data_IF_899432595179
#
_entry.id   IF_899432595179
#
_cell.length_a   1.000
_cell.length_b   1.000
_cell.length_c   1.000
_cell.angle_alpha   90.00
_cell.angle_beta   90.00
_cell.angle_gamma   90.00
#
_symmetry.space_group_name_H-M   'P 1'
#
loop_
_entity.id
_entity.type
_entity.pdbx_description
1 polymer ?
#
# COMPACT_ATOMS: atom_id res chain seq x y z
N UNK A 1 11.47 -1.17 20.39
CA UNK A 1 10.15 -0.28 19.62
C UNK A 1 9.30 -0.79 18.97
N UNK A 2 8.34 -0.58 18.33
CA UNK A 2 6.97 -1.00 17.89
C UNK A 2 7.10 -0.84 16.54
N UNK A 3 6.49 -1.68 15.94
CA UNK A 3 6.57 -1.57 14.42
C UNK A 3 5.38 -1.92 13.78
N UNK A 4 4.55 -1.33 13.29
CA UNK A 4 3.42 -1.79 12.27
C UNK A 4 3.62 -1.86 11.11
N UNK A 5 3.67 -3.73 10.75
CA UNK A 5 3.99 -3.89 9.65
C UNK A 5 2.74 -3.94 8.27
N UNK A 6 3.22 -2.90 7.18
CA UNK A 6 2.22 -2.52 5.81
C UNK A 6 2.57 -3.00 4.77
N UNK A 7 2.39 -2.68 3.47
CA UNK A 7 2.49 -3.36 2.22
C UNK A 7 3.22 -1.99 1.84
N UNK A 8 2.12 -0.79 1.91
CA UNK A 8 2.57 0.83 1.42
C UNK A 8 1.47 1.43 2.50
N UNK A 9 1.90 3.07 2.18
CA UNK A 9 1.04 3.79 2.14
C UNK A 9 0.36 4.59 1.35
N UNK A 10 -0.71 4.39 0.85
CA UNK A 10 -0.83 5.37 -0.09
C UNK A 10 -2.14 6.48 -0.41
N UNK A 11 -2.19 7.05 -1.13
CA UNK A 11 -3.10 8.66 -1.21
C UNK A 11 -4.85 8.21 -1.14
N UNK A 12 -4.80 6.84 -1.10
CA UNK A 12 -6.23 6.08 -1.55
C UNK A 12 -6.08 4.60 -0.95
N UNK A 13 -6.09 4.80 0.69
CA UNK A 13 -6.12 3.64 1.78
C UNK A 13 -7.09 3.12 1.55
N UNK A 14 -6.80 1.70 1.79
CA UNK A 14 -7.88 1.04 2.50
C UNK A 14 -8.45 0.90 3.80
N UNK A 15 -9.29 -0.03 4.57
CA UNK A 15 -9.40 0.48 6.01
C UNK A 15 -8.23 -0.14 6.46
N UNK A 16 -7.24 -1.76 6.40
CA UNK A 16 -6.10 -1.57 7.17
C UNK A 16 -5.07 -0.49 7.09
N UNK A 17 -4.70 0.00 6.10
CA UNK A 17 -3.95 1.29 6.62
C UNK A 17 -4.50 2.44 7.76
N UNK A 18 -5.70 2.76 7.20
CA UNK A 18 -6.45 3.85 8.36
C UNK A 18 -6.40 3.03 9.50
N UNK A 19 -6.56 1.74 9.80
CA UNK A 19 -6.53 1.74 11.37
C UNK A 19 -4.75 1.56 11.82
N UNK A 20 -4.12 1.24 10.97
CA UNK A 20 -2.62 1.53 11.19
C UNK A 20 -2.50 2.90 11.37
N UNK A 21 -2.72 3.57 10.87
CA UNK A 21 -2.49 5.10 10.97
C UNK A 21 -3.11 5.54 12.42
N UNK A 22 -4.48 5.10 12.93
CA UNK A 22 -4.90 5.56 13.90
C UNK A 22 -4.53 5.23 15.36
N UNK A 23 -3.87 3.74 14.77
CA UNK A 23 -3.26 3.06 16.15
C UNK A 23 -2.27 3.80 16.12
N UNK A 24 -1.43 4.39 15.22
CA UNK A 24 0.21 5.19 15.38
C UNK A 24 -0.58 6.10 16.26
N UNK A 25 -1.19 7.08 15.65
CA UNK A 25 -2.04 8.64 16.48
C UNK A 25 -1.88 8.28 18.09
N UNK A 26 -2.63 6.87 18.32
CA UNK A 26 -2.99 6.44 19.82
C UNK A 26 -2.10 6.11 20.50
N UNK A 27 -0.78 5.12 20.08
CA UNK A 27 0.33 5.06 20.90
C UNK A 27 1.12 6.57 20.56
N UNK A 28 1.15 7.37 19.74
CA UNK A 28 2.13 8.71 20.12
C UNK A 28 1.26 9.16 20.98
N UNK A 29 0.00 9.08 21.27
CA UNK A 29 -0.51 9.97 22.41
C UNK A 29 -0.18 9.76 23.97
N UNK A 30 0.25 7.59 24.00
CA UNK A 30 0.74 7.28 25.78
C UNK A 30 1.88 6.85 25.33
N UNK A 31 3.07 8.12 24.65
CA UNK A 31 4.40 7.97 24.39
C UNK A 31 5.00 7.32 24.40
N UNK A 32 4.38 5.65 23.48
CA UNK A 32 5.33 4.61 23.06
C UNK A 32 5.58 4.88 21.58
N UNK A 33 6.79 3.96 21.62
CA UNK A 33 8.10 4.39 20.19
C UNK A 33 7.25 3.24 19.74
N UNK A 34 6.95 4.32 18.50
CA UNK A 34 6.11 3.49 17.15
C UNK A 34 6.76 3.97 16.26
N UNK A 35 6.28 3.06 15.35
CA UNK A 35 6.56 3.36 13.37
C UNK A 35 5.68 2.54 13.14
N UNK A 36 4.87 2.83 11.63
CA UNK A 36 4.99 2.07 10.30
C UNK A 36 5.79 1.90 9.73
N UNK A 37 6.70 0.36 9.58
CA UNK A 37 7.13 -0.36 8.22
C UNK A 37 6.02 -0.78 6.81
N UNK A 38 6.69 0.05 5.38
CA UNK A 38 6.36 -0.70 4.77
C UNK A 38 6.92 -1.35 3.66
N UNK A 39 6.53 -2.53 3.19
CA UNK A 39 7.08 -3.16 2.45
C UNK A 39 8.00 -2.96 0.92
N UNK A 40 7.03 -2.24 0.12
CA UNK A 40 7.03 -2.12 -1.20
C UNK A 40 7.84 -0.45 -1.54
N UNK A 41 8.41 -0.69 -2.65
CA UNK A 41 8.77 0.80 -3.08
C UNK A 41 8.09 1.72 -3.22
N UNK A 42 8.26 2.91 -2.88
CA UNK A 42 7.55 4.19 -3.29
C UNK A 42 8.41 5.16 -3.42
N UNK A 43 8.83 5.77 -4.68
CA UNK A 43 9.27 7.22 -4.67
C UNK A 43 8.10 8.34 -4.26
N UNK A 44 7.04 8.51 -4.21
CA UNK A 44 6.16 9.21 -3.80
C UNK A 44 5.98 9.61 -2.55
N UNK A 45 6.60 8.99 -1.53
CA UNK A 45 5.83 8.91 -0.16
C UNK A 45 6.04 9.87 0.54
N UNK A 46 7.15 10.91 0.59
CA UNK A 46 7.11 12.37 1.02
C UNK A 46 5.99 12.80 0.98
N UNK A 47 4.96 13.07 -0.42
CA UNK A 47 4.11 13.79 -0.47
C UNK A 47 3.00 13.08 -0.37
N UNK A 48 2.63 11.23 -0.35
CA UNK A 48 1.85 10.98 0.62
C UNK A 48 1.70 10.79 1.94
N UNK A 49 2.79 11.23 2.55
CA UNK A 49 2.68 10.86 3.81
C UNK A 49 2.61 12.65 4.39
N UNK A 50 2.62 13.19 3.77
CA UNK A 50 2.51 15.06 3.66
C UNK A 50 1.04 15.03 3.61
N UNK A 51 0.26 14.74 2.78
CA UNK A 51 -1.24 14.37 2.48
C UNK A 51 -2.08 13.79 3.63
N UNK A 52 -1.29 12.40 4.06
CA UNK A 52 -2.13 11.68 5.13
C UNK A 52 -2.00 12.59 6.43
N UNK A 53 -1.12 13.19 6.53
CA UNK A 53 -1.06 14.29 8.12
C UNK A 53 0.41 13.67 8.62
N UNK A 54 0.94 12.92 8.01
CA UNK A 54 1.80 11.95 9.08
C UNK A 54 3.07 12.19 9.04
N UNK A 55 3.89 12.36 9.63
CA UNK A 55 5.35 12.46 10.07
C UNK A 55 6.39 11.76 9.06
N UNK A 56 7.49 12.18 8.56
CA UNK A 56 8.38 11.21 7.76
C UNK A 56 9.37 9.83 8.49
N UNK A 57 9.43 10.69 9.76
CA UNK A 57 9.89 10.05 10.80
C UNK A 57 9.35 8.57 11.27
N UNK A 58 7.91 9.09 11.38
CA UNK A 58 6.99 8.07 11.70
C UNK A 58 7.22 6.37 10.63
N UNK A 59 7.47 6.61 9.74
CA UNK A 59 7.31 5.66 8.63
C UNK A 59 8.87 5.31 8.47
N UNK A 60 8.86 3.34 8.23
CA UNK A 60 10.77 3.44 7.74
C UNK A 60 10.24 2.68 6.00
N UNK A 61 10.60 2.54 4.97
CA UNK A 61 10.56 1.86 4.38
C UNK A 61 11.36 0.62 4.06
N UNK A 62 11.58 -0.75 3.18
CA UNK A 62 12.25 -1.50 3.18
C UNK A 62 13.08 -0.78 2.10
N UNK A 63 12.61 -0.48 1.18
CA UNK A 63 13.76 -0.16 0.02
C UNK A 63 14.40 1.50 0.47
N UNK A 64 13.97 2.61 1.30
CA UNK A 64 14.53 3.38 1.37
C UNK A 64 15.64 3.20 2.52
N UNK A 65 15.65 1.84 3.47
CA UNK A 65 16.29 1.50 4.34
C UNK A 65 17.95 1.08 3.88
N UNK A 66 17.71 0.05 2.81
CA UNK A 66 18.38 -0.65 2.02
C UNK A 66 19.41 0.60 1.17
N UNK A 67 18.53 1.68 0.49
CA UNK A 67 19.03 3.01 0.14
C UNK A 67 19.78 3.70 1.20
N UNK A 68 19.75 3.71 2.27
CA UNK A 68 20.40 4.71 3.17
C UNK A 68 19.89 6.56 3.26
N UNK A 69 18.35 6.27 2.40
CA UNK A 69 17.55 7.57 2.82
C UNK A 69 17.20 7.97 4.36
N UNK A 70 17.93 9.34 4.69
CA UNK A 70 17.11 9.61 5.80
C UNK A 70 15.53 9.69 5.93
N UNK A 71 15.20 9.31 7.02
CA UNK A 71 13.72 9.44 7.54
C UNK A 71 12.72 10.54 7.49
N UNK A 72 13.95 11.71 7.24
CA UNK A 72 13.56 13.29 7.40
C UNK A 72 13.93 13.81 5.88
N UNK A 73 14.25 13.54 5.12
CA UNK A 73 14.86 14.19 3.93
C UNK A 73 13.38 14.62 3.45
N UNK A 74 13.47 15.77 3.06
CA UNK A 74 12.90 16.60 2.42
C UNK A 74 12.43 16.04 1.07
N UNK A 75 11.26 16.79 0.00
CA UNK A 75 11.25 16.70 -0.67
C UNK A 75 12.07 17.65 -1.69
N UNK A 76 12.34 17.48 -2.86
CA UNK A 76 13.57 18.23 -3.50
C UNK A 76 12.94 18.11 -5.01
N UNK A 77 12.71 18.76 -5.22
CA UNK A 77 12.13 19.13 -7.27
C UNK A 77 13.74 19.03 -8.20
N UNK A 78 13.45 18.25 -8.97
CA UNK A 78 14.72 18.26 -10.35
C UNK A 78 14.03 18.08 -11.29
N UNK A 79 14.50 19.32 -12.18
CA UNK A 79 14.36 19.71 -13.58
C UNK A 79 15.37 18.98 -14.56
N UNK A 80 14.49 19.50 -15.76
CA UNK A 80 14.86 18.70 -16.57
C UNK A 80 16.93 19.34 -17.33
N UNK A 81 16.81 20.57 -16.73
CA UNK A 81 18.15 21.11 -16.83
C UNK A 81 19.33 20.43 -15.73
N UNK A 82 18.97 19.62 -15.02
CA UNK A 82 19.48 19.01 -13.73
C UNK A 82 19.82 17.56 -14.01
N UNK A 83 19.36 16.77 -15.01
CA UNK A 83 19.40 15.45 -14.95
C UNK A 83 20.18 15.58 -17.05
N UNK A 84 21.21 16.34 -17.01
CA UNK A 84 21.84 16.46 -18.28
C UNK A 84 21.40 16.07 -19.35
N UNK A 85 20.29 16.40 -19.39
CA UNK A 85 19.82 16.30 -21.05
C UNK A 85 20.83 16.34 -22.54
N UNK A 86 21.03 15.52 -23.52
CA UNK A 86 22.11 15.57 -24.47
C UNK A 86 21.98 17.03 -24.95
N UNK A 87 22.66 17.68 -25.35
CA UNK A 87 22.91 19.26 -25.92
C UNK A 87 22.76 19.20 -27.26
N UNK A 88 22.46 18.33 -28.05
CA UNK A 88 22.60 18.24 -29.03
C UNK A 88 21.02 18.01 -29.50
N UNK A 89 20.26 17.55 -28.91
CA UNK A 89 19.13 17.15 -29.41
C UNK A 89 18.03 18.52 -29.26
N UNK A 90 16.79 18.11 -30.01
CA UNK A 90 15.84 19.13 -29.75
C UNK A 90 14.86 18.35 -28.86
N UNK A 91 14.52 19.48 -27.71
CA UNK A 91 13.62 18.99 -26.41
C UNK A 91 12.11 19.97 -26.44
N UNK A 92 10.92 19.23 -27.02
CA UNK A 92 10.05 19.56 -26.52
C UNK A 92 9.40 19.45 -25.61
N UNK A 93 8.66 20.36 -24.84
CA UNK A 93 8.09 20.24 -23.52
C UNK A 93 6.47 20.41 -23.07
N UNK A 94 5.41 19.78 -22.74
CA UNK A 94 4.62 19.56 -22.57
C UNK A 94 4.24 19.71 -20.58
N UNK A 95 2.95 19.87 -20.29
CA UNK A 95 2.80 19.77 -18.76
C UNK A 95 2.94 18.61 -18.44
N UNK A 96 2.84 17.77 -18.79
CA UNK A 96 3.11 16.37 -17.91
C UNK A 96 4.65 15.75 -18.41
N UNK A 97 5.01 15.79 -19.25
CA UNK A 97 6.70 15.63 -20.14
C UNK A 97 7.62 16.35 -20.82
N UNK A 98 8.55 15.87 -21.03
CA UNK A 98 9.12 16.38 -22.21
C UNK A 98 9.86 15.09 -22.82
N UNK A 99 10.12 15.46 -24.40
CA UNK A 99 10.27 14.59 -25.28
C UNK A 99 11.87 15.06 -25.81
N UNK A 100 13.05 14.23 -25.76
CA UNK A 100 14.10 14.76 -26.59
C UNK A 100 14.30 13.69 -27.50
N UNK A 101 14.62 14.92 -29.18
CA UNK A 101 14.68 14.13 -30.18
C UNK A 101 15.78 14.23 -30.91
N UNK A 102 16.02 13.79 -31.86
CA UNK A 102 17.10 13.79 -32.53
C UNK A 102 16.28 13.89 -34.34
N UNK A 103 16.47 14.71 -34.89
CA UNK A 103 15.39 14.82 -36.13
C UNK A 103 14.23 13.99 -35.60
N UNK A 104 13.57 13.42 -36.71
CA UNK A 104 12.06 12.57 -36.36
C UNK A 104 12.53 11.91 -35.30
N UNK A 105 13.41 11.06 -34.79
CA UNK A 105 13.73 10.54 -33.79
C UNK A 105 13.63 10.37 -32.09
N UNK A 106 12.61 9.85 -31.68
CA UNK A 106 12.43 9.80 -30.44
C UNK A 106 13.38 9.16 -29.76
N UNK A 107 14.38 9.96 -28.64
CA UNK A 107 15.40 8.94 -28.01
C UNK A 107 15.14 9.06 -26.40
N UNK A 108 14.49 10.13 -26.00
CA UNK A 108 13.76 10.35 -24.63
C UNK A 108 13.02 10.66 -24.28
N UNK A 109 12.10 10.32 -23.19
CA UNK A 109 10.91 10.54 -22.81
C UNK A 109 11.38 11.25 -20.62
N UNK A 110 11.12 12.61 -20.18
CA UNK A 110 11.02 12.82 -19.26
C UNK A 110 9.87 12.97 -18.80
N UNK A 111 9.04 12.06 -18.24
CA UNK A 111 7.63 12.43 -17.39
C UNK A 111 8.24 13.02 -16.12
N UNK A 112 7.42 13.80 -15.97
CA UNK A 112 6.75 14.60 -14.32
C UNK A 112 5.41 13.85 -13.45
N UNK A 113 6.18 14.69 -11.83
CA UNK A 113 5.16 13.97 -10.71
C UNK A 113 3.62 14.76 -10.86
N UNK A 114 2.95 14.42 -11.11
CA UNK A 114 1.54 14.69 -11.36
C UNK A 114 1.38 15.78 -10.30
N UNK A 115 0.74 16.97 -10.84
CA UNK A 115 0.25 18.26 -9.55
C UNK A 115 1.45 18.87 -9.37
N UNK A 116 2.99 18.79 -10.13
CA UNK A 116 3.62 19.84 -9.86
C UNK A 116 4.31 20.85 -11.20
N UNK A 117 5.65 21.07 -10.83
CA UNK A 117 6.07 22.02 -11.94
C UNK A 117 7.27 21.38 -12.47
N UNK A 118 7.20 20.42 -13.61
CA UNK A 118 8.60 19.89 -14.21
C UNK A 118 9.62 19.13 -13.62
N UNK A 119 9.02 18.30 -12.29
CA UNK A 119 9.65 17.92 -10.58
C UNK A 119 9.38 16.10 -11.84
N UNK A 120 11.03 15.67 -12.11
CA UNK A 120 11.37 14.94 -12.69
C UNK A 120 10.81 13.11 -11.99
N UNK A 121 9.99 12.74 -12.73
CA UNK A 121 9.50 11.35 -12.12
C UNK A 121 10.14 10.04 -12.69
N UNK A 122 10.16 10.11 -14.19
CA UNK A 122 11.08 9.20 -14.85
C UNK A 122 12.10 9.60 -16.03
N UNK A 123 12.27 8.75 -16.45
CA UNK A 123 13.23 9.04 -17.93
C UNK A 123 13.67 7.85 -18.81
N UNK A 124 12.96 7.58 -19.19
CA UNK A 124 12.43 6.53 -20.51
C UNK A 124 13.57 6.91 -21.59
N UNK A 125 14.53 5.86 -21.79
CA UNK A 125 15.49 5.43 -23.00
C UNK A 125 14.80 4.73 -24.29
N UNK A 126 14.58 4.96 -25.03
CA UNK A 126 14.56 4.21 -26.27
C UNK A 126 15.85 4.12 -27.28
N UNK A 127 15.45 3.02 -27.98
CA UNK A 127 16.75 2.35 -29.08
C UNK A 127 16.07 2.85 -30.36
N UNK A 128 16.72 2.48 -31.48
CA UNK A 128 16.48 2.87 -33.12
C UNK A 128 15.52 2.46 -33.48
N UNK A 129 14.57 1.92 -33.17
CA UNK A 129 13.14 1.55 -33.47
C UNK A 129 11.71 1.80 -32.39
N UNK A 130 12.44 2.76 -31.33
CA UNK A 130 11.27 3.59 -30.54
C UNK A 130 11.01 2.21 -29.38
N UNK A 131 11.56 1.50 -28.99
CA UNK A 131 11.77 0.57 -28.16
C UNK A 131 12.24 1.04 -26.90
N UNK A 132 11.53 0.73 -25.55
CA UNK A 132 11.84 1.63 -24.28
C UNK A 132 13.15 0.46 -23.77
N UNK A 133 14.39 0.60 -23.64
CA UNK A 133 15.21 -0.24 -23.18
C UNK A 133 15.78 -0.08 -21.99
N UNK A 134 15.48 1.50 -21.27
CA UNK A 134 15.78 1.65 -19.94
C UNK A 134 15.03 2.43 -19.44
N UNK A 135 14.91 2.69 -18.13
CA UNK A 135 13.61 3.71 -17.71
C UNK A 135 14.81 4.14 -16.13
N UNK A 136 15.46 5.28 -16.29
CA UNK A 136 15.51 5.78 -14.76
C UNK A 136 14.22 6.45 -13.96
N UNK A 137 14.62 6.27 -12.76
CA UNK A 137 12.91 6.35 -11.78
C UNK A 137 13.97 7.15 -10.84
N UNK A 138 13.11 8.28 -10.73
CA UNK A 138 13.49 9.70 -9.72
C UNK A 138 12.53 9.42 -8.87
N UNK A 139 13.23 9.63 -7.35
CA UNK A 139 12.47 9.94 -6.75
C UNK A 139 12.15 11.59 -5.88
N UNK A 140 10.83 11.47 -5.87
CA UNK A 140 10.55 12.80 -5.10
C UNK A 140 11.71 14.30 -4.20
N UNK A 141 12.41 12.75 -3.46
CA UNK A 141 13.10 13.54 -2.52
C UNK A 141 14.70 13.80 -3.32
N UNK A 142 14.33 13.96 -4.88
CA UNK A 142 15.51 15.04 -5.75
C UNK A 142 16.91 13.98 -5.89
N UNK A 143 16.26 12.25 -5.76
CA UNK A 143 17.88 11.25 -6.31
C UNK A 143 16.89 10.69 -7.61
N UNK A 144 18.18 9.82 -8.33
CA UNK A 144 17.74 9.01 -9.12
C UNK A 144 18.16 7.69 -8.33
N UNK A 145 16.59 7.02 -7.67
CA UNK A 145 16.36 6.08 -7.04
C UNK A 145 16.52 4.63 -7.50
N UNK A 146 16.58 4.60 -8.85
CA UNK A 146 16.29 3.14 -9.70
C UNK A 146 16.64 3.16 -10.57
N UNK A 147 16.56 2.13 -11.62
CA UNK A 147 16.78 2.28 -13.26
C UNK A 147 16.43 0.86 -12.99
N UNK A 148 15.26 1.05 -14.09
CA UNK A 148 14.84 -0.30 -14.59
C UNK A 148 15.26 -0.67 -16.12
N UNK A 149 15.54 -2.23 -16.73
CA UNK A 149 15.81 -2.37 -17.70
C UNK A 149 15.00 -3.21 -18.77
N UNK A 150 14.77 -3.46 -19.73
CA UNK A 150 13.37 -4.17 -20.74
C UNK A 150 14.41 -5.10 -21.86
N UNK A 151 13.48 -5.94 -21.76
CA UNK A 151 14.15 -6.99 -22.38
C UNK A 151 13.84 -7.11 -24.57
N UNK A 152 14.01 -7.42 -24.68
CA UNK A 152 13.82 -7.51 -26.19
C UNK A 152 12.10 -8.19 -26.67
N UNK A 153 11.39 -8.65 -25.93
CA UNK A 153 10.00 -8.68 -25.51
C UNK A 153 9.08 -7.51 -25.16
N UNK A 154 9.77 -6.35 -24.44
CA UNK A 154 9.58 -5.03 -23.86
C UNK A 154 8.71 -5.22 -22.41
N UNK A 155 9.71 -6.53 -22.20
CA UNK A 155 9.44 -6.81 -20.58
C UNK A 155 9.99 -6.49 -19.78
N UNK A 156 9.93 -6.02 -18.72
CA UNK A 156 10.83 -5.87 -17.45
C UNK A 156 11.79 -6.83 -17.27
N UNK A 157 13.31 -6.70 -17.46
CA UNK A 157 13.92 -8.05 -17.05
C UNK A 157 14.47 -7.37 -15.64
N UNK A 158 15.31 -6.63 -15.53
CA UNK A 158 16.54 -5.98 -14.80
C UNK A 158 15.55 -4.89 -13.91
N UNK A 159 15.65 -5.12 -12.66
CA UNK A 159 15.94 -3.16 -11.86
C UNK A 159 17.10 -3.07 -10.84
N UNK A 160 18.03 -2.10 -10.71
CA UNK A 160 18.71 -1.85 -9.99
C UNK A 160 18.58 -0.38 -9.22
N UNK A 161 18.70 -0.48 -7.72
CA UNK A 161 18.23 0.88 -7.20
C UNK A 161 19.32 1.14 -6.62
N UNK A 162 19.80 2.77 -6.46
CA UNK A 162 21.20 3.05 -5.79
C UNK A 162 20.40 4.17 -4.33
N UNK A 163 21.83 3.95 -3.93
CA UNK A 163 21.75 4.83 -2.84
C UNK A 163 21.95 6.48 -2.80
N UNK A 164 21.58 7.46 -2.44
CA UNK A 164 21.63 8.80 -2.73
C UNK A 164 23.03 9.66 -3.21
N UNK A 165 23.92 8.47 -3.26
CA UNK A 165 25.49 9.20 -4.11
C UNK A 165 25.72 8.09 -5.66
N UNK A 166 24.52 7.42 -5.56
CA UNK A 166 23.95 6.86 -7.06
C UNK A 166 25.18 5.51 -6.85
N UNK A 167 25.20 5.06 -5.73
CA UNK A 167 25.85 3.54 -5.60
C UNK A 167 25.58 2.19 -5.23
N UNK A 168 25.11 0.94 -6.60
CA UNK A 168 23.86 0.55 -6.19
C UNK A 168 24.26 -0.30 -5.33
N UNK A 169 22.96 -0.53 -4.52
CA UNK A 169 22.40 -1.09 -3.46
C UNK A 169 21.55 -2.44 -3.82
N UNK A 170 21.04 -2.56 -4.61
CA UNK A 170 20.14 -3.86 -4.95
C UNK A 170 19.84 -4.09 -6.10
N UNK A 171 19.53 -5.32 -6.46
CA UNK A 171 19.76 -5.69 -7.90
C UNK A 171 18.25 -6.59 -8.07
N UNK A 172 17.33 -6.33 -8.40
CA UNK A 172 16.14 -7.70 -8.71
C UNK A 172 16.14 -7.85 -10.14
N UNK A 173 16.02 -9.15 -10.46
CA UNK A 173 15.89 -9.70 -11.68
C UNK A 173 14.54 -10.87 -11.99
N UNK A 174 14.35 -10.45 -13.10
CA UNK A 174 13.08 -11.26 -13.54
C UNK A 174 13.11 -12.40 -14.88
N UNK A 175 12.49 -13.12 -14.46
CA UNK A 175 12.75 -14.03 -15.56
C UNK A 175 11.14 -14.87 -16.13
N UNK A 176 10.18 -15.26 -17.11
CA UNK A 176 9.57 -15.60 -17.29
C UNK A 176 9.13 -17.33 -17.22
N UNK A 177 8.22 -17.07 -16.35
CA UNK A 177 7.78 -18.89 -15.39
C UNK A 177 7.16 -19.60 -16.88
N UNK A 178 6.77 -20.89 -16.35
CA UNK A 178 6.44 -21.94 -17.65
C UNK A 178 5.59 -21.42 -18.26
N UNK A 179 4.23 -20.75 -18.21
CA UNK A 179 3.45 -20.48 -18.53
C UNK A 179 3.82 -18.65 -19.33
N UNK A 180 4.79 -18.20 -19.45
CA UNK A 180 5.50 -16.89 -20.04
C UNK A 180 5.15 -15.73 -19.24
N UNK A 181 4.52 -15.64 -17.60
CA UNK A 181 4.67 -14.59 -16.67
C UNK A 181 5.85 -14.30 -16.27
N UNK A 182 5.82 -12.97 -16.20
CA UNK A 182 7.30 -12.45 -15.79
C UNK A 182 6.98 -12.52 -14.04
N UNK A 183 8.31 -13.11 -13.59
CA UNK A 183 8.08 -13.24 -12.44
C UNK A 183 9.65 -12.93 -11.55
N UNK A 184 9.85 -12.69 -10.73
CA UNK A 184 10.99 -11.97 -9.61
C UNK A 184 11.72 -13.40 -9.56
N UNK A 185 13.22 -14.00 -10.09
CA UNK A 185 13.65 -14.63 -10.37
C UNK A 185 15.05 -14.97 -9.23
N UNK A 186 15.88 -13.21 -9.10
CA UNK A 186 16.46 -12.96 -7.97
C UNK A 186 16.49 -11.96 -7.63
N UNK A 187 16.71 -11.64 -5.76
CA UNK A 187 17.05 -10.55 -5.78
C UNK A 187 18.69 -10.51 -5.16
N UNK A 188 19.69 -9.72 -5.22
CA UNK A 188 20.73 -9.34 -4.48
C UNK A 188 20.92 -7.83 -3.69
N UNK A 189 21.13 -7.93 -2.77
CA UNK A 189 21.12 -6.73 -1.32
C UNK A 189 23.02 -7.04 -1.67
N UNK A 190 22.98 -5.73 -2.01
CA UNK A 190 24.92 -5.68 -2.43
C UNK A 190 25.76 -4.89 -1.36
N UNK A 191 26.47 -5.94 -0.80
CA UNK A 191 27.76 -5.59 0.01
C UNK A 191 28.37 -4.57 -0.25
N UNK A 192 29.64 -4.55 0.57
CA UNK A 192 30.80 -3.48 0.11
C UNK A 192 31.38 -4.68 -0.75
N UNK A 193 31.74 -5.72 -0.70
CA UNK A 193 32.02 -7.03 -1.36
C UNK A 193 30.80 -8.02 -1.97
N UNK A 194 31.41 -8.41 -2.81
CA UNK A 194 30.47 -9.40 -3.27
C UNK A 194 30.71 -10.91 -2.22
N UNK A 195 31.59 -10.95 -1.56
CA UNK A 195 31.48 -11.79 -0.23
C UNK A 195 30.06 -11.59 0.64
N UNK A 196 29.80 -10.43 0.49
CA UNK A 196 28.87 -9.68 1.73
C UNK A 196 27.77 -9.73 0.80
N UNK A 197 27.27 -9.75 -0.45
CA UNK A 197 26.08 -10.08 -1.38
C UNK A 197 24.89 -10.71 -0.56
N UNK A 198 23.57 -10.35 -0.37
CA UNK A 198 22.96 -10.83 0.40
C UNK A 198 21.99 -11.39 -0.98
N UNK A 199 21.59 -13.09 -1.29
CA UNK A 199 20.33 -13.43 -2.08
C UNK A 199 19.57 -13.55 -1.67
N UNK A 200 18.25 -13.07 -2.04
CA UNK A 200 16.31 -13.58 -1.95
C UNK A 200 16.40 -14.12 -3.19
N UNK A 201 15.02 -15.15 -3.19
CA UNK A 201 14.38 -15.37 -4.10
C UNK A 201 13.03 -14.47 -4.22
N UNK A 202 12.56 -14.30 -2.95
CA UNK A 202 11.05 -12.99 -3.26
C UNK A 202 11.45 -12.15 -1.97
N UNK A 203 10.81 -11.12 -2.34
CA UNK A 203 10.42 -10.32 -1.19
C UNK A 203 9.84 -10.30 0.15
N UNK A 204 9.53 -11.25 0.07
CA UNK A 204 9.33 -11.95 1.28
C UNK A 204 10.55 -12.36 2.22
N UNK A 205 10.91 -13.07 1.67
CA UNK A 205 12.81 -13.17 2.18
C UNK A 205 13.57 -11.83 2.47
N UNK A 206 13.36 -11.01 1.59
CA UNK A 206 14.19 -9.88 1.90
C UNK A 206 13.19 -9.09 2.83
N UNK A 207 11.97 -8.81 2.85
CA UNK A 207 11.73 -8.43 3.72
C UNK A 207 11.51 -9.44 5.75
N UNK A 208 11.98 -10.23 5.27
CA UNK A 208 12.36 -11.32 6.51
C UNK A 208 13.87 -10.53 7.06
N UNK A 209 14.44 -10.53 5.99
CA UNK A 209 16.28 -10.32 6.51
C UNK A 209 15.93 -8.50 6.98
N UNK A 210 15.16 -7.84 6.24
CA UNK A 210 14.74 -6.10 6.93
C UNK A 210 14.23 -6.38 8.26
N UNK A 211 13.24 -7.14 8.78
CA UNK A 211 13.17 -7.03 9.93
C UNK A 211 13.80 -7.55 11.20
N UNK A 212 14.85 -8.67 10.67
CA UNK A 212 15.88 -9.12 11.40
C UNK A 212 17.11 -8.05 11.23
N UNK A 213 17.19 -7.57 10.30
CA UNK A 213 18.37 -6.16 10.89
C UNK A 213 17.73 -5.19 11.43
N UNK A 214 16.18 -5.17 11.77
CA UNK A 214 15.70 -3.92 12.84
C UNK A 214 15.97 -4.43 14.03
N UNK A 215 15.46 -5.70 14.25
CA UNK A 215 15.47 -6.61 15.60
C UNK A 215 16.80 -6.44 15.72
N UNK A 216 17.83 -7.01 15.28
CA UNK A 216 19.49 -6.74 15.60
C UNK A 216 19.76 -5.26 16.54
N UNK A 217 19.51 -4.30 15.21
CA UNK A 217 19.90 -2.72 15.65
C UNK A 217 19.05 -2.52 17.13
N UNK A 218 17.80 -2.80 17.56
CA UNK A 218 17.50 -2.67 18.82
C UNK A 218 18.29 -2.71 19.83
N UNK A 219 18.75 -2.11 21.19
CA UNK A 219 19.26 -2.87 22.34
C UNK A 219 18.36 -3.65 23.13
N UNK A 220 16.78 -2.67 22.88
CA UNK A 220 15.39 -3.66 23.13
C UNK A 220 15.03 -4.68 22.62
N UNK A 221 13.76 -5.33 23.08
CA UNK A 221 12.77 -6.42 22.65
C UNK A 221 12.18 -5.54 21.31
N UNK A 222 12.56 -5.77 20.13
CA UNK A 222 11.56 -5.27 19.30
C UNK A 222 10.51 -6.45 19.23
N UNK A 223 9.05 -5.07 18.74
CA UNK A 223 7.61 -6.01 18.54
C UNK A 223 7.23 -5.65 17.45
N UNK A 224 6.89 -6.44 16.52
CA UNK A 224 6.60 -6.30 15.55
C UNK A 224 4.85 -6.83 15.34
N UNK A 225 3.88 -6.09 14.84
CA UNK A 225 2.58 -5.84 14.36
C UNK A 225 2.10 -5.99 13.06
N UNK A 226 2.20 -7.71 12.17
CA UNK A 226 1.23 -7.50 10.99
C UNK A 226 -0.05 -6.85 10.93
N UNK A 227 -0.26 -5.86 10.15
CA UNK A 227 -1.49 -5.52 9.91
C UNK A 227 -2.21 -5.92 8.54
N UNK A 228 -1.13 -6.54 8.03
CA UNK A 228 -1.60 -6.96 6.49
C UNK A 228 -0.96 -8.18 6.60
N UNK A 229 -2.10 -9.36 6.59
CA UNK A 229 -1.35 -10.71 6.86
C UNK A 229 -0.88 -11.55 5.36
N UNK A 230 -1.10 -10.99 4.49
CA UNK A 230 -0.64 -11.32 2.84
C UNK A 230 0.81 -11.03 2.85
N UNK A 231 1.16 -10.04 3.35
CA UNK A 231 2.96 -9.23 3.57
C UNK A 231 3.45 -9.74 4.89
N UNK A 232 2.66 -9.87 5.71
CA UNK A 232 3.79 -9.81 6.97
C UNK A 232 3.70 -11.29 7.81
N UNK A 233 2.79 -12.23 7.49
CA UNK A 233 2.98 -13.74 8.13
C UNK A 233 4.05 -14.36 7.62
N UNK A 234 4.40 -14.18 6.47
CA UNK A 234 5.41 -15.36 5.58
C UNK A 234 6.86 -14.77 6.37
N UNK A 235 7.01 -13.71 6.43
CA UNK A 235 7.81 -12.78 6.87
C UNK A 235 8.45 -12.98 8.46
N UNK A 236 7.02 -12.70 9.62
CA UNK A 236 7.45 -12.95 10.92
C UNK A 236 7.85 -14.35 10.99
N UNK A 237 6.94 -15.74 10.77
CA UNK A 237 7.47 -16.95 10.09
C UNK A 237 9.00 -17.03 9.97
N UNK A 238 9.67 -16.43 9.25
CA UNK A 238 10.95 -16.72 8.70
C UNK A 238 12.11 -15.73 9.51
N UNK A 239 11.54 -14.78 9.88
CA UNK A 239 12.63 -14.14 11.22
C UNK A 239 13.45 -15.21 11.94
N UNK A 240 14.74 -14.77 11.80
CA UNK A 240 15.61 -15.52 12.53
C UNK A 240 15.79 -14.44 14.31
N UNK A 241 16.18 -13.06 14.02
CA UNK A 241 16.65 -12.08 15.34
C UNK A 241 14.97 -12.58 16.26
N UNK A 242 15.64 -12.52 17.31
CA UNK A 242 14.37 -12.28 18.47
C UNK A 242 13.96 -11.29 18.66
N UNK A 243 12.30 -11.44 18.45
CA UNK A 243 11.79 -10.04 18.46
C UNK A 243 10.12 -10.52 18.97
N UNK A 244 9.00 -9.82 19.72
CA UNK A 244 7.95 -10.04 20.15
C UNK A 244 7.28 -10.05 18.15
N UNK A 245 6.45 -10.77 17.84
CA UNK A 245 5.92 -11.05 17.15
C UNK A 245 4.04 -11.69 17.04
N UNK A 246 3.36 -10.59 16.43
CA UNK A 246 1.80 -9.98 16.79
C UNK A 246 1.24 -10.37 15.33
N UNK A 247 -0.15 -10.62 14.89
CA UNK A 247 -0.28 -10.70 13.39
C UNK A 247 -1.96 -10.29 13.58
N UNK A 248 -2.37 -9.27 13.42
CA UNK A 248 -3.47 -8.48 13.23
C UNK A 248 -4.29 -8.92 12.19
N UNK A 249 -5.25 -9.54 12.45
CA UNK A 249 -6.81 -10.58 11.29
C UNK A 249 -8.01 -9.02 11.12
N UNK A 250 -7.35 -8.55 9.85
CA UNK A 250 -8.59 -7.68 9.43
C UNK A 250 -9.77 -8.17 8.51
N UNK A 251 -9.65 -9.32 8.45
CA UNK A 251 -10.28 -10.07 7.57
C UNK A 251 -10.89 -11.02 8.64
N UNK A 252 -11.94 -11.84 8.00
CA UNK A 252 -12.61 -13.18 8.58
C UNK A 252 -11.90 -14.47 8.27
N UNK A 253 -11.42 -15.01 9.39
CA UNK A 253 -10.61 -15.94 9.16
C UNK A 253 -10.92 -17.45 8.58
N UNK A 254 -12.01 -17.34 7.78
CA UNK A 254 -12.35 -18.34 6.47
C UNK A 254 -13.28 -17.36 5.94
N UNK A 255 -12.57 -18.36 4.62
CA UNK A 255 -13.85 -18.11 3.39
C UNK A 255 -15.39 -17.84 3.10
N UNK A 256 -15.69 -19.56 4.26
CA UNK A 256 -16.97 -19.57 4.00
C UNK A 256 -17.83 -18.66 5.69
N UNK A 257 -18.07 -17.18 6.01
CA UNK A 257 -18.44 -16.86 6.99
C UNK A 257 -19.34 -17.31 7.86
N UNK A 258 -20.57 -18.21 7.33
CA UNK A 258 -21.81 -19.14 7.25
C UNK A 258 -21.39 -19.93 8.85
N UNK A 259 -19.77 -20.45 8.36
CA UNK A 259 -19.46 -21.77 9.18
C UNK A 259 -17.72 -21.17 9.83
N UNK A 260 -18.02 -20.33 11.10
CA UNK A 260 -16.22 -20.05 11.41
C UNK A 260 -15.74 -20.69 12.19
N UNK A 261 -16.17 -21.75 12.51
CA UNK A 261 -14.98 -22.61 13.46
C UNK A 261 -14.91 -23.63 12.68
N UNK A 262 -15.41 -24.06 11.16
CA UNK A 262 -15.23 -25.33 10.11
C UNK A 262 -15.15 -24.75 8.98
N UNK A 263 -15.34 -23.73 8.34
CA UNK A 263 -15.16 -23.38 7.15
C UNK A 263 -13.25 -23.32 6.35
N UNK A 264 -12.85 -23.63 5.40
CA UNK A 264 -12.05 -23.09 4.78
C UNK A 264 -11.28 -21.96 5.41
N UNK A 265 -10.32 -21.96 5.57
CA UNK A 265 -9.11 -20.98 6.16
C UNK A 265 -8.93 -19.70 4.99
N UNK A 266 -8.66 -18.44 5.39
CA UNK A 266 -8.15 -17.65 4.31
C UNK A 266 -6.89 -17.71 4.44
N UNK A 267 -6.23 -17.83 3.24
CA UNK A 267 -4.80 -18.41 2.62
C UNK A 267 -3.65 -17.55 3.18
N UNK A 268 -4.12 -16.61 3.57
CA UNK A 268 -3.18 -15.42 4.55
C UNK A 268 -2.82 -15.67 5.52
N UNK A 269 -3.69 -16.35 6.51
CA UNK A 269 -3.58 -16.33 7.25
C UNK A 269 -3.41 -17.73 8.22
N UNK A 270 -3.87 -18.86 7.23
CA UNK A 270 -3.27 -20.06 7.13
C UNK A 270 -2.18 -20.42 7.88
N UNK A 271 -0.66 -19.66 7.62
CA UNK A 271 0.37 -20.20 7.98
C UNK A 271 0.54 -20.10 9.24
N UNK A 272 0.00 -18.64 9.70
CA UNK A 272 -0.07 -18.35 11.63
C UNK A 272 -0.86 -19.40 12.33
N UNK A 273 -1.79 -19.61 12.08
CA UNK A 273 -2.32 -20.79 12.63
C UNK A 273 -2.03 -22.30 12.57
N UNK A 274 -0.95 -22.47 11.43
CA UNK A 274 -0.56 -24.23 11.46
C UNK A 274 1.11 -24.07 12.04
N UNK A 275 1.59 -23.06 12.13
CA UNK A 275 3.09 -22.59 13.57
C UNK A 275 2.42 -21.34 14.52
N UNK A 276 1.61 -21.65 15.54
CA UNK A 276 1.36 -20.73 16.25
C UNK A 276 2.26 -20.51 17.68
N UNK A 277 2.88 -21.46 17.70
CA UNK A 277 4.34 -21.10 18.17
C UNK A 277 5.30 -20.01 18.02
N UNK A 278 5.28 -20.08 16.37
CA UNK A 278 6.27 -18.96 15.96
C UNK A 278 5.75 -17.24 16.07
N UNK A 279 5.11 -16.99 15.96
CA UNK A 279 4.23 -15.89 17.16
C UNK A 279 3.88 -15.74 18.65
N UNK A 280 3.92 -14.64 19.21
CA UNK A 280 3.49 -14.20 20.25
C UNK A 280 2.34 -13.88 20.98
N UNK A 281 1.60 -14.09 19.71
CA UNK A 281 -0.17 -14.06 19.64
C UNK A 281 -0.80 -13.14 18.29
N UNK A 282 -2.32 -13.38 18.36
CA UNK A 282 -3.03 -13.02 17.32
C UNK A 282 -4.22 -12.02 17.45
N UNK A 283 -4.27 -10.64 17.24
CA UNK A 283 -5.08 -9.59 17.32
C UNK A 283 -6.00 -9.76 16.19
N UNK A 284 -7.35 -9.98 16.54
CA UNK A 284 -8.88 -9.99 15.92
C UNK A 284 -9.68 -8.77 16.37
N UNK A 285 -10.54 -8.43 15.33
CA UNK A 285 -11.29 -7.04 15.83
C UNK A 285 -12.66 -6.76 16.76
N UNK A 286 -12.91 -8.27 16.82
CA UNK A 286 -14.13 -8.59 17.74
C UNK A 286 -13.94 -9.92 18.53
N UNK A 287 -14.68 -9.70 20.31
CA UNK A 287 -14.59 -10.89 21.13
C UNK A 287 -15.26 -12.52 20.10
N UNK A 288 -16.25 -12.05 19.14
CA UNK A 288 -16.70 -13.07 18.64
C UNK A 288 -15.75 -13.68 17.82
N UNK A 289 -14.78 -13.19 16.82
CA UNK A 289 -13.87 -13.99 15.93
C UNK A 289 -12.76 -14.18 16.85
N UNK A 290 -12.49 -13.90 18.15
CA UNK A 290 -11.78 -14.40 19.06
C UNK A 290 -12.22 -15.63 19.52
N UNK A 291 -13.27 -15.68 20.03
CA UNK A 291 -14.01 -16.80 20.74
C UNK A 291 -13.88 -18.30 19.51
N UNK A 292 -14.53 -18.02 17.87
CA UNK A 292 -14.53 -18.71 16.93
C UNK A 292 -13.53 -19.38 16.88
N UNK A 293 -12.02 -18.52 16.92
CA UNK A 293 -10.46 -19.40 16.43
C UNK A 293 -10.25 -20.10 17.98
N UNK A 294 -10.34 -19.34 18.74
CA UNK A 294 -10.02 -19.96 20.26
C UNK A 294 -10.63 -21.42 19.84
N UNK A 295 -12.29 -21.51 19.87
CA UNK A 295 -12.71 -23.11 20.00
C UNK A 295 -12.41 -24.19 18.80
N UNK A 296 -11.57 -23.06 17.61
CA UNK A 296 -10.86 -24.35 16.61
C UNK A 296 -9.85 -24.34 16.64
N UNK A 297 -9.02 -23.41 16.94
CA UNK A 297 -7.94 -23.85 17.39
C UNK A 297 -7.03 -23.42 19.03
N UNK A 298 -7.33 -24.33 19.96
CA UNK A 298 -7.18 -24.07 21.43
C UNK A 298 -5.75 -23.61 21.50
N UNK A 299 -5.13 -23.84 21.10
CA UNK A 299 -3.69 -23.42 21.38
C UNK A 299 -2.74 -22.44 21.08
N UNK A 300 -3.40 -21.31 20.04
CA UNK A 300 -3.40 -20.09 19.94
C UNK A 300 -3.82 -19.03 20.41
N UNK A 301 -3.05 -17.73 20.80
CA UNK A 301 -3.60 -16.82 21.68
C UNK A 301 -4.30 -15.82 20.82
N UNK A 302 -4.96 -15.90 20.94
CA UNK A 302 -6.13 -14.44 20.57
C UNK A 302 -6.67 -13.54 21.18
N UNK A 303 -6.06 -12.06 20.75
CA UNK A 303 -6.93 -11.60 21.71
C UNK A 303 -7.86 -10.16 21.22
N UNK A 304 -9.10 -10.30 21.44
CA UNK A 304 -10.41 -8.89 20.61
C UNK A 304 -9.40 -7.71 21.02
N UNK A 305 -9.17 -6.79 20.14
CA UNK A 305 -8.56 -5.30 20.24
C UNK A 305 -9.42 -4.49 19.18
N UNK A 306 -10.43 -4.07 19.39
CA UNK A 306 -11.01 -3.12 17.92
C UNK A 306 -9.85 -2.28 17.19
N UNK A 307 -10.15 -2.30 16.12
CA UNK A 307 -9.13 -1.55 15.28
C UNK A 307 -8.94 -0.14 15.21
N UNK A 308 -9.92 0.62 16.09
CA UNK A 308 -9.68 2.20 15.86
C UNK A 308 -10.51 1.94 17.01
N UNK A 309 -10.48 3.71 18.27
CA UNK A 309 -10.85 4.26 19.39
C UNK A 309 -11.40 5.30 18.85
N UNK A 310 -12.45 5.66 19.54
CA UNK A 310 -13.37 7.03 18.94
C UNK A 310 -13.46 7.86 20.34
N UNK A 311 -13.18 9.38 20.61
CA UNK A 311 -13.51 10.05 21.47
C UNK A 311 -15.20 9.84 21.48
N UNK A 312 -15.46 9.31 23.13
CA UNK A 312 -16.68 9.38 23.47
C UNK A 312 -18.11 10.38 23.35
N UNK A 313 -17.16 11.61 23.90
CA UNK A 313 -17.26 13.31 23.69
C UNK A 313 -17.80 13.33 22.78
N UNK A 314 -17.32 12.88 20.89
CA UNK A 314 -17.72 12.74 19.48
C UNK A 314 -18.97 12.50 19.61
N UNK A 315 -19.46 11.18 20.74
CA UNK A 315 -21.22 10.96 20.09
C UNK A 315 -21.89 11.90 20.79
N UNK A 316 -21.29 12.36 22.02
CA UNK A 316 -22.71 13.76 22.32
C UNK A 316 -23.09 14.54 21.46
N UNK A 317 -22.41 14.28 20.50
CA UNK A 317 -23.06 15.74 18.97
C UNK A 317 -24.18 14.68 18.14
N UNK A 318 -25.33 13.99 18.30
CA UNK A 318 -26.24 13.69 17.11
C UNK A 318 -27.67 13.69 17.99
N UNK A 319 -28.24 14.33 18.85
CA UNK A 319 -29.84 14.54 18.98
C UNK A 319 -30.51 15.20 17.83
N UNK A 320 -29.62 16.02 16.90
CA UNK A 320 -30.35 16.48 16.07
C UNK A 320 -30.41 16.11 14.48
N UNK A 321 -29.79 15.16 14.54
CA UNK A 321 -29.61 14.42 12.97
C UNK A 321 -31.63 13.89 12.82
N UNK A 322 -32.51 13.93 13.56
CA UNK A 322 -33.83 13.03 13.16
C UNK A 322 -34.38 13.33 12.07
N UNK A 323 -34.23 14.10 10.94
CA UNK A 323 -35.34 14.41 10.09
C UNK A 323 -34.72 14.06 8.57
N UNK A 324 -33.35 13.62 8.26
CA UNK A 324 -32.49 13.50 6.83
C UNK A 324 -32.92 11.96 6.55
N UNK A 325 -33.68 11.90 5.48
CA UNK A 325 -33.98 10.28 5.08
C UNK A 325 -32.61 10.00 4.25
N UNK A 326 -31.64 10.71 4.25
CA UNK A 326 -30.37 10.14 3.76
C UNK A 326 -29.51 8.61 4.08
N UNK A 327 -28.90 8.41 3.46
CA UNK A 327 -28.60 6.83 3.61
C UNK A 327 -26.70 7.44 2.94
N UNK A 328 -26.17 7.08 3.87
CA UNK A 328 -24.64 7.12 3.17
C UNK A 328 -23.59 5.72 3.51
N UNK A 329 -23.36 5.65 2.23
CA UNK A 329 -21.94 4.13 2.04
C UNK A 329 -20.40 5.39 2.14
N UNK A 330 -20.12 4.12 3.21
CA UNK A 330 -18.51 5.12 2.90
C UNK A 330 -17.49 3.51 2.85
N UNK A 331 -16.75 3.10 1.64
CA UNK A 331 -16.15 2.20 1.74
C UNK A 331 -15.71 1.75 0.18
N UNK A 332 -14.73 0.87 -0.16
CA UNK A 332 -14.53 0.51 -1.03
C UNK A 332 -15.87 0.46 -2.28
N UNK A 333 -15.66 1.18 -3.74
CA UNK A 333 -16.82 0.66 -4.36
C UNK A 333 -16.12 -0.95 -5.11
N UNK A 334 -16.48 -1.80 -4.97
CA UNK A 334 -16.06 -3.63 -5.22
C UNK A 334 -17.10 -4.25 -5.22
N UNK A 335 -16.81 -4.99 -5.98
CA UNK A 335 -18.19 -6.57 -5.84
C UNK A 335 -18.61 -7.18 -4.43
N UNK A 336 -17.18 -7.48 -4.05
CA UNK A 336 -17.22 -8.03 -2.65
C UNK A 336 -18.25 -7.13 -1.19
N UNK A 337 -18.48 -5.60 -1.72
CA UNK A 337 -19.60 -4.97 -1.10
C UNK A 337 -20.85 -5.03 -1.13
N UNK A 338 -21.14 -5.86 -2.68
CA UNK A 338 -22.57 -6.09 -3.12
C UNK A 338 -23.32 -4.47 -2.53
N UNK A 339 -22.83 -3.18 -3.52
CA UNK A 339 -23.58 -2.24 -3.69
C UNK A 339 -24.70 -1.95 -4.86
N UNK A 340 -24.81 -3.53 -5.57
CA UNK A 340 -26.30 -4.09 -6.22
C UNK A 340 -27.30 -4.13 -5.76
N UNK A 341 -26.87 -4.96 -4.29
CA UNK A 341 -28.09 -5.29 -2.87
C UNK A 341 -28.37 -4.02 -2.62
N UNK A 342 -27.32 -3.10 -1.84
CA UNK A 342 -27.72 -1.85 -1.31
C UNK A 342 -28.22 -1.02 -2.63
N UNK A 343 -28.05 -0.78 -3.86
CA UNK A 343 -28.96 -0.27 -5.17
C UNK A 343 -30.30 -0.27 -5.20
N UNK A 344 -30.62 -2.18 -4.87
CA UNK A 344 -31.80 -2.77 -5.19
C UNK A 344 -32.45 -2.15 -3.72
N UNK A 345 -31.79 -2.24 -2.63
CA UNK A 345 -33.04 -2.09 -1.71
C UNK A 345 -33.16 -0.50 -1.16
N UNK A 346 -32.47 0.81 -1.72
CA UNK A 346 -32.99 1.52 -1.96
C UNK A 346 -34.12 2.11 -2.79
N UNK A 347 -33.93 1.47 -3.96
CA UNK A 347 -34.80 1.13 -4.85
C UNK A 347 -36.79 0.41 -4.27
N UNK A 348 -36.15 -0.07 -3.48
CA UNK A 348 -37.25 -0.80 -2.62
C UNK A 348 -37.90 -0.09 -1.53
N UNK A 349 -37.39 0.89 -0.96
CA UNK A 349 -37.46 1.70 -0.22
C UNK A 349 -37.97 3.38 -0.26
N UNK A 350 -37.13 3.78 -1.61
CA UNK A 350 -37.72 4.58 -2.29
C UNK A 350 -39.13 4.25 -2.82
N UNK A 351 -40.16 3.14 -2.46
CA UNK A 351 -41.47 3.39 -3.19
C UNK A 351 -42.22 3.50 -2.01
N UNK A 352 -41.60 3.28 -0.87
CA UNK A 352 -42.50 3.60 0.89
C UNK A 352 -42.80 4.97 1.53
N UNK A 353 -41.27 5.52 0.59
CA UNK A 353 -40.73 6.64 1.56
C UNK A 353 -39.87 7.65 0.86
N UNK A 354 -40.83 9.10 0.45
CA UNK A 354 -40.31 10.12 -0.04
C UNK A 354 -39.26 10.57 0.12
N UNK A 355 -38.31 10.84 -0.82
CA UNK A 355 -37.04 11.73 -0.58
C UNK A 355 -36.39 11.32 -0.02
N UNK A 356 -35.81 9.24 -0.56
CA UNK A 356 -34.69 9.26 0.23
C UNK A 356 -33.44 9.06 -1.31
N UNK A 357 -32.42 9.35 -0.05
CA UNK A 357 -30.81 9.74 -0.73
C UNK A 357 -30.04 9.02 -0.76
N UNK A 358 -28.80 8.26 -1.36
CA UNK A 358 -27.66 7.45 -1.22
C UNK A 358 -26.72 8.48 -1.95
N UNK A 359 -26.12 8.44 -0.90
CA UNK A 359 -24.32 8.95 -0.79
C UNK A 359 -23.70 8.07 -0.97
N UNK A 360 -22.90 7.65 -1.98
CA UNK A 360 -21.50 6.52 -2.26
C UNK A 360 -20.33 7.44 -2.35
N UNK A 361 -19.73 7.29 -1.24
CA UNK A 361 -18.11 7.32 -0.81
C UNK A 361 -16.92 6.54 -1.19
N UNK A 362 -16.21 6.64 -1.71
CA UNK A 362 -15.19 5.95 -1.90
C UNK A 362 -14.33 5.95 -3.57
N UNK A 363 -13.49 4.45 -3.89
CA UNK A 363 -12.88 4.76 -4.93
C UNK A 363 -13.09 2.88 -5.09
N UNK A 364 -13.25 2.67 -6.35
CA UNK A 364 -12.90 1.24 -7.11
C UNK A 364 -12.29 1.46 -8.63
N UNK A 365 -13.22 0.25 -8.75
CA UNK A 365 -12.67 0.13 -10.58
C UNK A 365 -13.73 0.75 -11.37
N UNK A 366 -13.13 1.71 -12.38
CA UNK A 366 -14.60 2.42 -13.03
C UNK A 366 -15.31 1.92 -14.31
N UNK A 367 -15.00 0.60 -14.33
CA UNK A 367 -15.88 -0.33 -15.02
C UNK A 367 -17.23 -0.83 -14.12
N UNK A 368 -16.69 -1.35 -13.02
CA UNK A 368 -17.98 -1.81 -11.91
C UNK A 368 -18.73 -0.20 -10.96
N UNK A 369 -17.87 1.32 -11.34
CA UNK A 369 -18.78 1.94 -10.57
C UNK A 369 -19.86 2.21 -12.06
N UNK A 370 -19.12 2.34 -13.13
CA UNK A 370 -20.00 2.66 -14.39
C UNK A 370 -21.56 1.61 -14.38
N UNK A 371 -21.18 0.46 -14.13
CA UNK A 371 -21.86 -0.82 -14.26
C UNK A 371 -23.24 -0.85 -13.06
N UNK A 372 -22.80 0.10 -11.03
CA UNK A 372 -23.27 0.36 -10.75
C UNK A 372 -24.48 1.80 -10.81
N UNK A 373 -23.94 2.47 -11.63
CA UNK A 373 -24.70 3.77 -12.26
C UNK A 373 -25.44 3.47 -13.32
N UNK A 374 -25.32 2.27 -14.03
CA UNK A 374 -26.47 2.19 -15.24
C UNK A 374 -27.29 1.14 -14.37
N UNK A 375 -26.86 0.48 -12.90
CA UNK A 375 -28.14 -0.25 -12.43
C UNK A 375 -28.73 0.30 -11.34
N UNK A 376 -28.52 1.53 -11.04
CA UNK A 376 -29.10 2.85 -10.47
C UNK A 376 -30.05 3.36 -11.54
N UNK A 377 -30.13 3.58 -12.74
CA UNK A 377 -30.60 4.14 -13.76
C UNK A 377 -31.77 3.53 -13.98
N UNK A 378 -31.21 2.13 -14.39
CA UNK A 378 -32.72 0.86 -14.51
C UNK A 378 -33.35 0.62 -13.52
N UNK A 379 -33.16 1.25 -12.06
CA UNK A 379 -33.52 0.41 -10.86
C UNK A 379 -34.92 2.26 -10.45
N UNK A 380 -34.65 2.96 -11.27
CA UNK A 380 -35.11 4.37 -11.57
C UNK A 380 -34.47 5.34 -10.41
N UNK A 381 -34.09 5.40 -9.80
CA UNK A 381 -33.17 5.75 -8.64
C UNK A 381 -32.15 6.68 -9.11
N UNK A 382 -31.40 6.95 -10.45
CA UNK A 382 -30.49 7.38 -10.47
C UNK A 382 -30.57 8.90 -10.03
N UNK A 383 -31.43 9.76 -10.14
CA UNK A 383 -31.38 10.88 -9.39
C UNK A 383 -30.96 10.98 -8.22
N UNK A 384 -31.49 9.85 -7.31
CA UNK A 384 -30.96 9.73 -5.69
C UNK A 384 -29.88 9.30 -5.41
N UNK A 385 -29.28 8.69 -6.55
CA UNK A 385 -27.62 7.83 -6.03
C UNK A 385 -26.73 9.15 -6.32
N UNK A 386 -25.85 9.48 -5.57
CA UNK A 386 -24.88 10.26 -5.89
C UNK A 386 -23.16 9.51 -5.54
N UNK A 387 -22.24 9.30 -6.24
CA UNK A 387 -20.97 8.87 -6.63
C UNK A 387 -20.21 9.71 -6.33
N UNK A 388 -19.61 10.05 -4.68
CA UNK A 388 -19.15 11.30 -3.90
C UNK A 388 -17.42 11.44 -4.33
N UNK A 389 -17.06 10.21 -4.86
CA UNK A 389 -15.59 9.64 -5.07
C UNK A 389 -14.90 9.79 -3.42
N UNK A 390 -13.42 9.43 -3.83
CA UNK A 390 -12.74 9.27 -2.18
C UNK A 390 -12.44 10.68 -1.43
N UNK A 391 -12.49 10.61 0.16
CA UNK A 391 -12.61 11.89 0.59
C UNK A 391 -11.93 11.50 1.97
N UNK A 392 -10.96 11.98 2.02
CA UNK A 392 -9.32 11.69 3.12
C UNK A 392 -10.34 12.65 4.58
N UNK A 393 -10.83 13.61 4.47
CA UNK A 393 -11.54 14.50 5.63
C UNK A 393 -13.11 14.38 5.44
N UNK A 394 -13.69 13.42 5.43
CA UNK A 394 -15.05 12.80 5.43
C UNK A 394 -15.70 13.30 7.00
N UNK A 395 -14.97 12.94 8.12
CA UNK A 395 -15.90 13.44 9.61
C UNK A 395 -15.38 14.94 9.48
N UNK A 396 -14.93 15.70 8.69
CA UNK A 396 -15.06 17.17 8.69
C UNK A 396 -15.71 17.62 7.81
N UNK A 397 -17.08 17.35 7.44
CA UNK A 397 -18.20 17.54 6.71
C UNK A 397 -19.77 17.16 6.91
#
# INVERSE_FOLDING_TARGET
>A
MIYFLDEYLLAKNSSVEHAALKRLALFKQFKQPVKILTRDYDRLSVQTLRELGVAQTDVRNMFDYFQHVPADRPEKAVHNDEINLPTMDEVSVDANQSQVTNGDRLRRQVGYIPGTVGHVYYQNFLDDQGNLVECDLWDARGFKSATQYFGQDGLLAFERYYDLRGVPVLDIYYAGDHAGQIQISRIVLKGQTLKEDHEFDTLGELFSYFLDQLATEDSETTIFISDRPGIGVQPLLAMHAAAKKFVYIPINHVLTPDKPRQGELDGFIQPVLQHPQKVDGLIVQTPQQQHDLHDRFPKVRVAAIPAVTFDPALTARSAAAAASKKILFVGRLSPDKQLDQLLRAVALASRQVSGVTLDLFGYGDEQYQTAMRQLADRLEIGSQVTFKGYQSSLADQ
#
